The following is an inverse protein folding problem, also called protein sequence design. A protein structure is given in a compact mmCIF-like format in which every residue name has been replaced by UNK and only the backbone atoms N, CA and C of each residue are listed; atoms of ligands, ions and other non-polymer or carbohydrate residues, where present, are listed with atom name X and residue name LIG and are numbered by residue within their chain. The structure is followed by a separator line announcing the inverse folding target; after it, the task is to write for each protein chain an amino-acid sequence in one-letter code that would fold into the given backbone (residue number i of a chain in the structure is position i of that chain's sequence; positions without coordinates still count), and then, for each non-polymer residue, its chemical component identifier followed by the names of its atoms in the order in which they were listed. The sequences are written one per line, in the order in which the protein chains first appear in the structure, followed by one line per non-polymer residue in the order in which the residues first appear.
data_IF_567275823503
#
_entry.id   IF_567275823503
#
_cell.length_a   1.000
_cell.length_b   1.000
_cell.length_c   1.000
_cell.angle_alpha   90.00
_cell.angle_beta   90.00
_cell.angle_gamma   90.00
#
_symmetry.space_group_name_H-M   'P 1'
#
loop_
_entity.id
_entity.type
_entity.pdbx_description
1 polymer ?
#
# COMPACT_ATOMS: atom_id res chain seq x y z
N UNK A 1 -30.20 -35.64 45.70
CA UNK A 1 -30.30 -34.85 44.72
C UNK A 1 -29.91 -33.24 44.42
N UNK A 2 -28.86 -33.17 43.97
CA UNK A 2 -28.32 -31.80 43.39
C UNK A 2 -29.38 -31.19 42.44
N UNK A 3 -29.60 -29.94 42.94
CA UNK A 3 -29.62 -28.63 42.06
C UNK A 3 -30.44 -27.52 42.65
N UNK A 4 -29.43 -26.17 42.77
CA UNK A 4 -29.71 -25.03 42.68
C UNK A 4 -28.60 -23.68 43.49
N UNK A 5 -27.57 -24.12 42.88
CA UNK A 5 -26.87 -23.12 43.04
C UNK A 5 -26.06 -22.45 41.53
N UNK A 6 -26.92 -21.49 40.77
CA UNK A 6 -26.29 -20.90 40.34
C UNK A 6 -27.43 -19.52 39.70
N UNK A 7 -26.85 -18.45 39.61
CA UNK A 7 -28.33 -17.68 39.44
C UNK A 7 -27.92 -16.05 40.21
N UNK A 8 -26.93 -16.32 40.79
CA UNK A 8 -26.42 -14.76 41.61
C UNK A 8 -25.19 -13.75 41.32
N UNK A 9 -24.64 -14.01 40.00
CA UNK A 9 -23.45 -13.10 39.80
C UNK A 9 -23.51 -12.18 38.51
N UNK A 10 -24.76 -12.23 38.28
CA UNK A 10 -24.71 -11.60 36.39
C UNK A 10 -25.45 -10.18 36.34
N UNK A 11 -25.91 -9.22 37.24
CA UNK A 11 -27.10 -8.19 37.04
C UNK A 11 -26.18 -6.85 37.36
N UNK A 12 -24.61 -6.80 37.65
CA UNK A 12 -24.30 -5.41 38.04
C UNK A 12 -22.64 -5.59 37.68
N UNK A 13 -22.15 -5.19 36.69
CA UNK A 13 -21.92 -3.80 36.22
C UNK A 13 -22.38 -3.58 34.78
N UNK A 14 -23.59 -3.05 34.07
CA UNK A 14 -23.40 -2.62 33.24
C UNK A 14 -23.88 -0.91 32.97
N UNK A 15 -24.17 -0.26 34.55
CA UNK A 15 -24.41 0.95 34.49
C UNK A 15 -23.03 2.07 34.58
N UNK A 16 -21.82 1.35 34.87
CA UNK A 16 -20.91 2.07 34.77
C UNK A 16 -19.81 2.87 33.58
N UNK A 17 -20.47 1.61 32.56
CA UNK A 17 -19.83 1.61 30.88
C UNK A 17 -20.61 2.87 30.28
N UNK A 18 -21.78 3.50 31.24
CA UNK A 18 -22.62 4.35 30.28
C UNK A 18 -22.26 6.35 30.75
N UNK A 19 -21.43 6.02 31.76
CA UNK A 19 -21.14 7.74 32.33
C UNK A 19 -19.76 7.82 31.89
N UNK A 20 -19.01 7.08 31.16
CA UNK A 20 -17.81 8.20 30.61
C UNK A 20 -18.25 8.70 28.64
N UNK A 21 -19.74 8.42 28.24
CA UNK A 21 -19.51 9.29 27.45
C UNK A 21 -20.09 10.71 27.48
N UNK A 22 -20.39 11.26 28.96
CA UNK A 22 -20.18 13.08 28.67
C UNK A 22 -19.28 13.57 29.51
N UNK A 23 -17.93 13.32 29.26
CA UNK A 23 -16.67 14.06 29.26
C UNK A 23 -15.51 13.88 28.25
N UNK A 24 -15.99 14.39 27.11
CA UNK A 24 -14.91 14.74 26.31
C UNK A 24 -14.21 16.21 26.13
N UNK A 25 -12.78 16.17 26.77
CA UNK A 25 -11.98 16.98 26.27
C UNK A 25 -11.98 16.44 25.08
N UNK A 26 -11.96 17.57 23.73
CA UNK A 26 -11.49 16.79 22.31
C UNK A 26 -9.84 17.08 22.60
N UNK A 27 -9.17 16.20 23.28
CA UNK A 27 -7.67 15.58 23.18
C UNK A 27 -7.42 14.71 21.63
N UNK A 28 -7.19 15.36 20.69
CA UNK A 28 -6.94 14.09 19.97
C UNK A 28 -5.70 13.46 20.41
N UNK A 29 -5.95 12.51 21.30
CA UNK A 29 -4.45 11.33 21.97
C UNK A 29 -3.87 10.96 21.11
N UNK A 30 -2.49 11.29 21.01
CA UNK A 30 -1.87 10.74 19.69
C UNK A 30 -1.80 9.51 20.35
N UNK A 31 -2.61 8.41 19.38
CA UNK A 31 -1.91 6.69 19.58
C UNK A 31 -0.57 6.82 20.60
N UNK A 32 0.69 7.18 19.33
CA UNK A 32 2.03 7.35 20.12
C UNK A 32 2.02 7.56 21.52
N UNK A 33 1.67 8.65 21.92
CA UNK A 33 1.36 8.97 23.52
C UNK A 33 0.37 8.13 24.31
N UNK A 34 -0.43 7.60 23.99
CA UNK A 34 -0.90 6.46 25.36
C UNK A 34 0.44 5.27 25.24
N UNK A 35 0.79 4.96 23.58
CA UNK A 35 1.88 3.75 23.82
C UNK A 35 3.38 4.45 25.02
N UNK A 36 3.72 5.50 24.86
CA UNK A 36 4.43 5.65 25.67
C UNK A 36 4.41 5.82 27.48
N UNK A 37 3.18 6.03 27.53
CA UNK A 37 2.15 5.72 29.13
C UNK A 37 2.75 4.36 29.40
N UNK A 38 2.81 3.72 28.43
CA UNK A 38 2.52 2.15 28.99
C UNK A 38 4.31 1.85 29.09
N UNK A 39 5.66 2.52 28.61
CA UNK A 39 6.57 2.11 28.09
C UNK A 39 7.41 1.74 27.03
N UNK A 40 6.25 1.77 25.97
CA UNK A 40 5.90 1.01 24.74
C UNK A 40 6.89 2.54 23.97
N UNK A 41 8.36 2.81 23.93
CA UNK A 41 9.08 3.25 23.27
C UNK A 41 8.68 3.01 21.92
N UNK A 42 8.02 4.02 21.00
CA UNK A 42 7.67 3.96 19.89
C UNK A 42 8.62 4.58 18.97
N UNK A 43 10.07 3.79 19.04
CA UNK A 43 11.85 4.07 18.00
C UNK A 43 11.24 5.10 16.89
N UNK A 44 11.19 6.13 16.75
CA UNK A 44 10.72 7.11 15.37
C UNK A 44 11.51 6.36 14.51
N UNK A 45 12.08 5.32 14.23
CA UNK A 45 12.77 4.48 12.97
C UNK A 45 11.67 3.68 12.64
N UNK A 46 11.36 3.89 10.87
CA UNK A 46 10.60 2.62 10.09
C UNK A 46 10.97 1.33 10.60
N UNK A 47 9.62 0.77 10.99
CA UNK A 47 9.51 -0.31 11.47
C UNK A 47 9.40 -1.40 10.28
N UNK A 48 10.09 -2.89 10.65
CA UNK A 48 10.04 -3.79 10.07
C UNK A 48 8.98 -3.92 9.25
N UNK A 49 7.92 -3.82 9.67
CA UNK A 49 6.56 -4.08 9.36
C UNK A 49 6.25 -3.00 7.99
N UNK A 50 6.50 -2.01 8.34
CA UNK A 50 6.54 -0.46 7.32
C UNK A 50 7.59 -0.84 6.11
N UNK A 51 8.53 -1.55 6.20
CA UNK A 51 9.52 -1.84 4.93
C UNK A 51 8.71 -2.84 4.28
N UNK A 52 8.37 -4.25 5.23
CA UNK A 52 7.54 -5.20 4.35
C UNK A 52 6.65 -4.79 4.21
N UNK A 53 5.68 -3.99 3.99
CA UNK A 53 4.62 -3.45 3.10
C UNK A 53 5.02 -2.10 1.92
N UNK A 54 6.40 -1.67 2.06
CA UNK A 54 6.62 -1.13 1.23
C UNK A 54 7.60 -1.83 0.06
N UNK A 55 8.20 -2.54 0.45
CA UNK A 55 8.46 -3.73 -0.61
C UNK A 55 7.56 -4.52 -1.55
N UNK A 56 6.25 -5.18 -0.72
CA UNK A 56 5.00 -5.75 -1.17
C UNK A 56 4.60 -4.78 -2.37
N UNK A 57 4.60 -3.51 -2.18
CA UNK A 57 3.66 -2.54 -2.82
C UNK A 57 4.99 -2.28 -3.75
N UNK A 58 6.36 -2.48 -3.90
CA UNK A 58 7.26 -1.69 -5.08
C UNK A 58 7.21 -2.96 -5.68
N UNK A 59 7.06 -4.69 -5.40
CA UNK A 59 6.79 -5.61 -5.94
C UNK A 59 5.56 -6.13 -6.38
N UNK A 60 4.43 -5.35 -6.16
CA UNK A 60 3.12 -5.33 -6.81
C UNK A 60 3.36 -4.53 -8.19
N UNK A 61 3.88 -3.11 -7.72
CA UNK A 61 4.05 -2.22 -9.11
C UNK A 61 5.09 -2.70 -10.23
N UNK A 62 6.17 -3.13 -9.87
CA UNK A 62 6.68 -4.06 -10.50
C UNK A 62 6.05 -4.77 -11.77
N UNK A 63 5.39 -5.73 -11.02
CA UNK A 63 4.50 -6.82 -11.76
C UNK A 63 3.20 -6.41 -12.67
N UNK A 64 3.11 -5.06 -12.01
CA UNK A 64 1.74 -4.21 -12.61
C UNK A 64 2.37 -3.89 -14.24
N UNK A 65 3.78 -3.08 -13.65
CA UNK A 65 4.49 -2.57 -15.01
C UNK A 65 4.96 -3.40 -16.11
N UNK A 66 5.59 -4.82 -15.51
CA UNK A 66 6.02 -5.93 -16.86
C UNK A 66 4.43 -6.15 -17.37
N UNK A 67 3.32 -6.25 -16.57
CA UNK A 67 2.11 -6.99 -17.40
C UNK A 67 1.79 -5.69 -18.54
N UNK A 68 1.89 -4.10 -18.28
CA UNK A 68 1.94 -3.20 -19.28
C UNK A 68 2.62 -2.74 -20.52
N UNK A 69 3.70 -3.28 -20.12
CA UNK A 69 5.06 -3.46 -21.22
C UNK A 69 4.81 -4.45 -22.14
N UNK A 70 3.96 -6.00 -21.69
CA UNK A 70 3.71 -7.00 -22.50
C UNK A 70 2.15 -6.75 -23.23
N UNK A 71 1.61 -5.73 -22.83
CA UNK A 71 0.86 -4.75 -23.80
C UNK A 71 0.93 -4.10 -24.75
N UNK A 72 2.16 -3.44 -24.57
CA UNK A 72 2.43 -2.14 -25.10
C UNK A 72 3.46 -3.23 -26.29
N UNK A 73 4.11 -3.61 -26.01
CA UNK A 73 5.01 -4.76 -27.01
C UNK A 73 3.87 -5.65 -28.39
N UNK A 74 2.72 -6.11 -27.81
CA UNK A 74 1.87 -6.50 -28.44
C UNK A 74 1.09 -5.23 -29.19
N UNK A 75 0.79 -4.19 -28.88
CA UNK A 75 0.10 -2.81 -29.67
C UNK A 75 0.84 -2.71 -30.51
N UNK A 76 2.12 -2.96 -29.99
CA UNK A 76 3.42 -2.17 -30.89
C UNK A 76 3.37 -2.93 -32.24
N UNK A 77 3.33 -4.93 -32.32
CA UNK A 77 3.48 -5.40 -32.99
C UNK A 77 2.47 -5.22 -33.83
N UNK A 78 1.77 -5.55 -33.14
CA UNK A 78 0.04 -5.45 -34.60
C UNK A 78 0.06 -4.20 -34.99
N UNK A 79 0.68 -3.09 -34.45
CA UNK A 79 0.85 -1.99 -35.29
C UNK A 79 1.78 -1.98 -36.71
N UNK A 80 3.03 -2.84 -36.17
CA UNK A 80 3.69 -2.79 -36.78
C UNK A 80 3.69 -3.99 -37.78
N UNK A 81 2.96 -4.92 -37.84
CA UNK A 81 2.65 -5.96 -39.14
C UNK A 81 1.39 -5.15 -40.03
N UNK A 82 0.44 -4.42 -38.98
CA UNK A 82 -0.43 -3.38 -40.23
C UNK A 82 0.33 -2.35 -41.53
N UNK A 83 1.72 -1.83 -40.90
CA UNK A 83 2.25 -1.01 -41.63
C UNK A 83 3.09 -1.89 -42.84
N UNK A 84 3.29 -2.73 -42.51
CA UNK A 84 4.64 -4.39 -43.30
C UNK A 84 3.20 -4.19 -44.30
N UNK A 85 2.21 -5.09 -43.62
CA UNK A 85 1.36 -5.75 -44.92
C UNK A 85 0.88 -4.97 -45.93
N UNK A 86 0.54 -3.16 -45.60
CA UNK A 86 -0.19 -2.44 -46.55
C UNK A 86 -1.70 -2.67 -46.89
N UNK A 87 -2.28 -3.58 -46.08
CA UNK A 87 -3.41 -4.35 -46.54
C UNK A 87 -4.70 -3.91 -45.89
N UNK A 88 -4.68 -2.92 -44.78
CA UNK A 88 -5.27 -2.13 -43.96
C UNK A 88 -5.97 -1.30 -44.99
N UNK A 89 -6.58 -0.72 -44.65
CA UNK A 89 -7.30 0.97 -44.72
C UNK A 89 -6.19 1.59 -44.14
N UNK A 90 -6.08 3.22 -44.29
CA UNK A 90 -5.20 3.93 -43.41
C UNK A 90 -5.70 4.46 -42.44
N UNK A 91 -7.18 4.51 -42.21
CA UNK A 91 -8.06 4.66 -40.59
C UNK A 91 -7.58 4.10 -39.73
N UNK A 92 -7.95 2.14 -40.36
CA UNK A 92 -7.51 1.14 -39.31
C UNK A 92 -5.98 1.51 -38.79
N UNK A 93 -4.58 1.86 -39.50
CA UNK A 93 -3.24 1.70 -39.49
C UNK A 93 -3.63 3.23 -38.36
N UNK A 94 -3.96 4.27 -38.47
CA UNK A 94 -3.73 5.47 -37.42
C UNK A 94 -4.68 4.75 -36.53
N UNK A 95 -5.81 4.42 -36.24
CA UNK A 95 -6.62 3.66 -34.89
C UNK A 95 -5.23 2.95 -34.06
N UNK A 96 -5.07 1.75 -34.81
CA UNK A 96 -3.68 1.11 -34.67
C UNK A 96 -2.74 1.86 -33.26
N UNK A 97 -1.80 3.10 -34.41
CA UNK A 97 -1.07 3.31 -34.07
C UNK A 97 -1.70 4.69 -32.82
N UNK A 98 -2.69 5.11 -32.78
CA UNK A 98 -3.52 5.69 -31.39
C UNK A 98 -3.40 4.40 -30.12
N UNK A 99 -3.56 3.18 -30.66
CA UNK A 99 -3.92 2.47 -29.71
C UNK A 99 -2.54 2.02 -28.96
N UNK A 100 -1.14 1.73 -29.78
CA UNK A 100 0.16 1.97 -29.68
C UNK A 100 0.80 3.34 -28.89
N UNK A 101 0.06 4.30 -28.94
CA UNK A 101 0.55 5.22 -28.03
C UNK A 101 0.00 5.60 -26.71
N UNK A 102 -1.23 4.97 -26.49
CA UNK A 102 -2.15 4.91 -25.54
C UNK A 102 -1.33 3.63 -24.47
N UNK A 103 -1.32 2.44 -24.95
CA UNK A 103 -0.64 1.60 -24.39
C UNK A 103 0.89 1.71 -24.06
N UNK A 104 1.81 2.63 -24.63
CA UNK A 104 2.77 2.88 -24.20
C UNK A 104 2.77 4.03 -23.14
N UNK A 105 2.03 4.97 -23.26
CA UNK A 105 1.62 6.11 -22.08
C UNK A 105 1.61 5.35 -20.99
N UNK A 106 0.45 4.51 -20.88
CA UNK A 106 -0.25 3.82 -19.42
C UNK A 106 1.81 2.70 -19.25
N UNK A 107 1.94 2.66 -19.86
CA UNK A 107 3.46 1.93 -19.59
C UNK A 107 4.53 2.50 -19.06
N UNK A 108 4.59 4.06 -19.52
CA UNK A 108 5.90 4.75 -19.55
C UNK A 108 4.69 5.43 -17.77
N UNK A 109 3.45 5.55 -17.47
CA UNK A 109 3.36 5.71 -16.36
C UNK A 109 3.03 5.03 -15.18
N UNK A 110 3.30 3.61 -15.69
CA UNK A 110 3.18 2.51 -14.58
C UNK A 110 4.74 2.18 -14.41
N UNK A 111 5.79 2.88 -15.15
CA UNK A 111 7.21 2.71 -14.77
C UNK A 111 7.60 4.25 -13.86
N UNK A 112 6.64 5.14 -13.78
CA UNK A 112 6.63 6.33 -12.82
C UNK A 112 6.46 5.87 -11.26
N UNK A 113 5.66 5.42 -11.49
CA UNK A 113 4.66 4.52 -10.38
C UNK A 113 5.51 3.71 -9.63
N UNK A 114 6.42 2.66 -10.28
CA UNK A 114 7.63 1.82 -10.22
C UNK A 114 8.69 2.28 -9.47
N UNK A 115 8.94 3.95 -9.93
CA UNK A 115 10.63 3.98 -9.69
C UNK A 115 9.68 4.82 -8.63
N UNK A 116 9.23 5.29 -8.10
CA UNK A 116 8.53 6.24 -6.98
C UNK A 116 7.96 5.19 -5.94
N UNK A 117 7.64 4.11 -5.95
CA UNK A 117 7.70 2.69 -4.83
C UNK A 117 9.13 2.55 -4.55
N UNK A 118 9.75 2.36 -5.85
CA UNK A 118 11.36 1.41 -5.09
C UNK A 118 11.93 3.06 -4.44
N UNK A 119 12.02 4.33 -4.71
CA UNK A 119 12.50 5.18 -4.30
C UNK A 119 11.91 5.26 -2.56
N UNK A 120 11.08 4.76 -2.27
CA UNK A 120 10.20 4.63 -0.93
C UNK A 120 10.52 3.69 -0.51
N UNK A 121 10.77 2.35 -0.88
CA UNK A 121 10.92 1.02 -0.35
C UNK A 121 13.06 1.75 0.24
N UNK A 122 13.25 2.13 -0.79
CA UNK A 122 15.04 2.13 -1.03
C UNK A 122 15.20 3.32 0.77
N UNK A 123 14.75 4.49 0.63
CA UNK A 123 14.74 5.32 1.51
C UNK A 123 14.20 4.87 2.90
N UNK A 124 12.91 4.23 2.72
CA UNK A 124 12.59 3.25 4.03
C UNK A 124 13.81 2.63 4.49
N UNK A 125 14.38 2.02 3.72
CA UNK A 125 15.26 1.03 3.93
C UNK A 125 16.72 1.20 5.23
N UNK A 126 17.20 2.62 4.43
CA UNK A 126 18.25 3.65 5.13
C UNK A 126 18.02 3.78 6.03
N UNK A 127 16.64 4.42 6.45
CA UNK A 127 16.06 5.07 6.97
C UNK A 127 16.28 4.02 8.38
N UNK A 128 15.87 2.87 8.82
CA UNK A 128 15.69 1.77 9.21
C UNK A 128 17.52 1.62 9.72
N UNK A 129 17.82 0.94 8.56
CA UNK A 129 19.87 1.08 8.91
C UNK A 129 20.28 1.89 10.00
N UNK A 130 20.11 3.34 9.90
CA UNK A 130 21.18 4.56 10.03
C UNK A 130 19.73 4.86 11.86
N UNK A 131 18.58 4.56 11.92
CA UNK A 131 18.10 4.17 13.01
C UNK A 131 18.61 2.69 14.04
N UNK A 132 19.07 1.69 13.91
CA UNK A 132 19.41 0.62 14.06
C UNK A 132 21.44 0.85 14.25
N UNK A 133 22.01 1.59 13.70
CA UNK A 133 23.60 1.69 14.13
C UNK A 133 23.53 2.96 15.11
N UNK A 134 21.96 3.56 15.52
CA UNK A 134 22.48 4.48 17.11
C UNK A 134 22.25 3.81 18.11
N UNK A 135 21.42 2.85 18.15
CA UNK A 135 20.82 1.96 19.43
C UNK A 135 21.96 1.62 19.71
N UNK A 136 23.30 0.97 18.95
CA UNK A 136 24.00 0.15 18.88
C UNK A 136 25.45 0.80 19.75
N UNK A 137 25.32 2.36 20.23
CA UNK A 137 26.77 2.72 20.73
C UNK A 137 26.16 3.76 21.63
#
# INVERSE_FOLDING_TARGET
STMKVLGKCFEQPISIIRAEKQQAPNLKRNPTELLAIHGITLSGGVSLQQESLLRRDMEAKERKANSKLQAEQTAKSTYQAAVKSNTLPQTSIQELKRQHQAALSVYTSSQREFATAKNSYTSAKFAREAAASKDSN
#
